data_IF_237438923558
#
_entry.id   IF_237438923558
#
_cell.length_a   1.000
_cell.length_b   1.000
_cell.length_c   1.000
_cell.angle_alpha   90.00
_cell.angle_beta   90.00
_cell.angle_gamma   90.00
#
_symmetry.space_group_name_H-M   'P 1'
#
loop_
_entity.id
_entity.type
_entity.pdbx_description
1 polymer ?
#
# COMPACT_ATOMS: atom_id res chain seq x y z
N UNK A 1 -4.00 -5.80 -16.46
CA UNK A 1 -4.37 -7.22 -16.38
C UNK A 1 -4.02 -8.66 -16.72
N UNK A 2 -4.20 -9.54 -16.16
CA UNK A 2 -2.70 -11.04 -16.50
C UNK A 2 -3.88 -11.93 -16.43
N UNK A 3 -3.98 -12.84 -17.50
CA UNK A 3 -4.63 -14.49 -16.89
C UNK A 3 -4.13 -15.43 -16.09
N UNK A 4 -5.11 -15.86 -15.25
CA UNK A 4 -4.27 -17.10 -14.38
C UNK A 4 -3.39 -17.80 -14.87
N UNK A 5 -1.87 -17.94 -14.51
CA UNK A 5 -0.79 -19.27 -14.76
C UNK A 5 -1.25 -20.74 -14.06
N UNK A 6 -1.12 -21.43 -15.06
CA UNK A 6 -0.97 -22.82 -14.19
C UNK A 6 0.37 -22.87 -13.68
N UNK A 7 0.37 -24.01 -12.62
CA UNK A 7 1.34 -24.43 -12.02
C UNK A 7 1.42 -25.61 -11.69
N UNK A 8 1.73 -26.48 -12.38
CA UNK A 8 1.34 -27.98 -11.96
C UNK A 8 -0.35 -28.40 -12.20
N UNK A 9 -1.11 -28.85 -11.40
CA UNK A 9 -2.50 -28.92 -11.50
C UNK A 9 -2.92 -28.04 -10.73
N UNK A 10 -2.45 -26.73 -10.40
CA UNK A 10 -3.34 -25.32 -10.12
C UNK A 10 -3.26 -24.21 -10.81
N UNK A 11 -3.93 -23.66 -10.93
CA UNK A 11 -4.10 -22.11 -11.24
C UNK A 11 -4.05 -21.13 -10.22
N UNK A 12 -3.06 -20.42 -10.59
CA UNK A 12 -3.03 -19.07 -9.71
C UNK A 12 -3.20 -17.91 -10.57
N UNK A 13 -3.64 -17.15 -9.22
CA UNK A 13 -3.66 -15.30 -9.85
C UNK A 13 -2.96 -14.62 -9.05
N UNK A 14 -2.39 -13.48 -9.44
CA UNK A 14 -1.98 -12.40 -7.94
C UNK A 14 -2.47 -12.86 -6.68
N UNK A 15 -1.47 -13.03 -5.74
CA UNK A 15 -2.33 -13.17 -4.34
C UNK A 15 -2.30 -11.89 -3.53
N UNK A 16 -2.39 -11.06 -4.04
CA UNK A 16 -3.25 -9.67 -3.38
C UNK A 16 -5.04 -9.84 -3.18
N UNK A 17 -5.05 -10.40 -3.97
CA UNK A 17 -6.90 -11.32 -3.85
C UNK A 17 -6.57 -11.92 -2.21
N UNK A 18 -5.82 -12.64 -1.81
CA UNK A 18 -6.06 -13.90 -0.91
C UNK A 18 -5.37 -13.26 -0.25
N UNK A 19 -3.99 -12.92 0.53
CA UNK A 19 -2.90 -12.25 1.58
C UNK A 19 -2.69 -11.22 0.98
N UNK A 20 -3.01 -9.38 0.56
CA UNK A 20 -2.24 -8.62 0.30
C UNK A 20 -1.31 -8.03 0.72
N UNK A 21 -1.07 -8.62 2.48
CA UNK A 21 0.59 -7.79 2.99
C UNK A 21 0.19 -9.56 4.09
N UNK A 22 1.52 -10.02 3.87
CA UNK A 22 1.81 -11.71 4.48
C UNK A 22 2.48 -11.35 5.69
N UNK A 23 1.69 -10.39 6.66
CA UNK A 23 3.36 -10.53 7.91
C UNK A 23 3.44 -11.71 8.64
N UNK A 24 1.99 -12.59 8.35
CA UNK A 24 2.36 -14.03 9.17
C UNK A 24 3.44 -14.51 8.50
N UNK A 25 2.85 -14.95 7.22
CA UNK A 25 4.54 -15.89 6.38
C UNK A 25 5.63 -15.22 6.82
N UNK A 26 5.76 -13.89 6.99
CA UNK A 26 7.60 -13.35 7.18
C UNK A 26 8.17 -13.91 8.66
N UNK A 27 6.61 -13.97 9.78
CA UNK A 27 6.92 -14.27 10.93
C UNK A 27 6.82 -15.81 10.99
N UNK A 28 6.65 -16.47 10.22
CA UNK A 28 6.42 -18.14 9.94
C UNK A 28 7.87 -18.93 9.60
N UNK A 29 8.54 -17.44 8.43
CA UNK A 29 10.17 -17.27 7.82
C UNK A 29 11.04 -17.29 9.11
N UNK A 30 10.72 -16.44 9.90
CA UNK A 30 12.01 -16.26 11.51
C UNK A 30 11.87 -14.48 11.50
N UNK A 31 11.35 -13.75 10.57
CA UNK A 31 11.28 -12.25 11.04
C UNK A 31 11.05 -11.73 12.34
N UNK A 32 12.30 -11.39 12.97
CA UNK A 32 12.04 -10.49 14.52
C UNK A 32 11.59 -8.93 14.36
N UNK A 33 12.03 -8.90 13.01
CA UNK A 33 11.16 -7.29 12.53
C UNK A 33 10.95 -7.17 11.10
N UNK A 34 9.55 -6.35 11.38
CA UNK A 34 8.58 -6.48 9.58
C UNK A 34 8.65 -5.15 9.58
N UNK A 35 9.38 -4.73 8.21
CA UNK A 35 8.38 -3.35 7.86
C UNK A 35 7.69 -3.42 6.90
N UNK A 36 5.98 -2.91 6.97
CA UNK A 36 5.32 -2.90 6.00
C UNK A 36 4.87 -1.73 5.51
N UNK A 37 4.98 -1.83 4.23
CA UNK A 37 4.68 -1.08 3.16
C UNK A 37 3.32 -1.33 2.48
N UNK A 38 2.35 0.00 3.29
CA UNK A 38 1.11 -0.25 2.63
C UNK A 38 0.69 0.48 1.29
N UNK A 39 0.12 -0.02 0.51
CA UNK A 39 -0.40 0.42 -0.82
C UNK A 39 -1.34 1.63 -0.47
N UNK A 40 -1.24 3.17 -0.85
CA UNK A 40 -2.25 3.93 -0.78
C UNK A 40 -2.98 3.30 -2.18
N UNK A 41 -4.56 4.13 -1.71
CA UNK A 41 -5.61 4.22 -2.49
C UNK A 41 -6.19 5.67 -3.24
N UNK A 42 -5.55 6.51 -3.52
CA UNK A 42 -5.52 7.79 -4.08
C UNK A 42 -7.10 8.10 -4.34
N UNK A 43 -7.37 7.45 -5.53
CA UNK A 43 -8.70 7.35 -6.08
C UNK A 43 -10.01 7.11 -5.00
N UNK A 44 -9.52 6.31 -4.26
CA UNK A 44 -10.96 6.10 -2.80
C UNK A 44 -11.12 7.61 -1.83
N UNK A 45 -10.02 8.90 -1.92
CA UNK A 45 -10.78 9.47 -1.36
C UNK A 45 -11.58 10.72 -1.93
N UNK A 46 -11.94 10.35 -3.27
CA UNK A 46 -13.40 10.77 -3.97
C UNK A 46 -14.65 10.01 -3.74
N UNK A 47 -16.25 10.97 -3.23
CA UNK A 47 -16.78 9.85 -3.60
C UNK A 47 -17.08 9.28 -4.77
N UNK A 48 -17.47 7.95 -4.13
CA UNK A 48 -17.92 7.02 -5.49
C UNK A 48 -19.09 7.65 -5.93
N UNK A 49 -19.66 7.26 -7.25
CA UNK A 49 -21.11 8.13 -7.71
C UNK A 49 -21.77 6.95 -8.47
N UNK A 50 -21.37 5.69 -8.47
CA UNK A 50 -21.69 4.38 -9.24
C UNK A 50 -21.76 3.24 -8.21
N UNK A 51 -22.30 1.77 -8.59
CA UNK A 51 -22.21 0.78 -7.75
C UNK A 51 -20.54 0.05 -7.72
N UNK A 52 -19.89 0.15 -8.89
CA UNK A 52 -18.89 -0.41 -9.28
C UNK A 52 -17.68 0.39 -8.09
N UNK A 53 -18.05 1.61 -7.90
CA UNK A 53 -17.25 2.59 -7.65
C UNK A 53 -17.17 2.33 -6.01
N UNK A 54 -18.47 1.96 -5.95
CA UNK A 54 -18.89 1.80 -3.68
C UNK A 54 -18.10 0.33 -3.70
N UNK A 55 -18.16 -1.04 -4.47
CA UNK A 55 -17.70 -1.83 -4.30
C UNK A 55 -16.20 -1.65 -4.23
N UNK A 56 -15.68 -0.77 -5.02
CA UNK A 56 -14.02 -1.08 -5.10
C UNK A 56 -13.39 -0.01 -3.77
N UNK A 57 -14.16 0.95 -3.46
CA UNK A 57 -14.40 1.23 -1.54
C UNK A 57 -14.28 0.39 -0.64
N UNK A 58 -15.49 -0.40 -0.72
CA UNK A 58 -15.25 -1.36 -0.10
C UNK A 58 -14.36 -2.66 0.54
N UNK A 59 -13.83 -2.69 -0.76
CA UNK A 59 -12.77 -3.94 -1.09
C UNK A 59 -11.70 -3.16 -0.69
N UNK A 60 -11.12 -1.85 -0.75
CA UNK A 60 -10.43 -1.51 -0.11
C UNK A 60 -10.26 -0.57 1.14
N UNK A 61 -11.88 -0.82 1.79
CA UNK A 61 -11.77 -0.74 3.67
C UNK A 61 -11.25 -2.22 3.87
N UNK A 62 -11.96 -3.40 3.41
CA UNK A 62 -11.28 -4.52 3.66
C UNK A 62 -10.22 -5.23 3.78
N UNK A 63 -9.72 -4.46 3.05
CA UNK A 63 -8.07 -4.43 2.82
C UNK A 63 -7.58 -3.77 4.46
N UNK A 64 -7.71 -2.36 4.41
CA UNK A 64 -6.84 -1.73 5.41
C UNK A 64 -8.02 -2.43 6.99
N UNK A 65 -8.67 -2.62 6.90
CA UNK A 65 -8.95 -3.35 8.04
C UNK A 65 -7.86 -4.66 8.69
N UNK A 66 -8.41 -5.63 7.37
CA UNK A 66 -7.45 -6.93 7.38
C UNK A 66 -6.49 -6.65 7.82
N UNK A 67 -5.31 -5.61 7.04
CA UNK A 67 -3.93 -5.28 7.62
C UNK A 67 -3.98 -4.76 9.22
N UNK A 68 -4.91 -4.07 9.55
CA UNK A 68 -5.11 -3.44 10.98
C UNK A 68 -5.24 -4.65 11.59
N UNK A 69 -5.51 -5.97 11.80
CA UNK A 69 -5.68 -7.08 12.32
C UNK A 69 -4.84 -7.84 12.80
N UNK A 70 -4.06 -7.78 11.24
CA UNK A 70 -2.87 -8.73 11.35
C UNK A 70 -1.61 -7.79 12.08
N UNK A 71 -1.64 -7.09 11.77
CA UNK A 71 -0.75 -6.05 12.90
C UNK A 71 -0.95 -5.94 14.26
N UNK A 72 -2.26 -6.01 14.52
CA UNK A 72 -2.88 -6.36 16.29
C UNK A 72 -2.84 -7.14 16.48
N UNK A 73 -2.53 -8.55 15.96
CA UNK A 73 -2.42 -10.05 16.16
C UNK A 73 -1.37 -9.87 16.50
N UNK A 74 -0.23 -9.82 15.63
CA UNK A 74 0.77 -9.96 16.25
C UNK A 74 2.22 -8.68 16.64
N UNK A 75 1.52 -7.59 16.96
CA UNK A 75 2.24 -6.67 17.59
C UNK A 75 3.42 -7.22 18.67
N UNK A 76 2.78 -8.18 19.62
CA UNK A 76 2.79 -9.20 20.98
C UNK A 76 4.12 -10.11 20.68
N UNK A 77 4.59 -10.65 19.86
CA UNK A 77 5.28 -11.32 19.28
C UNK A 77 6.39 -10.55 18.61
N UNK A 78 6.01 -9.84 17.37
CA UNK A 78 7.06 -9.46 16.61
C UNK A 78 7.46 -7.90 16.78
N UNK A 79 8.82 -7.03 16.20
CA UNK A 79 8.54 -5.56 15.50
C UNK A 79 8.12 -5.67 14.55
N UNK A 80 6.76 -5.28 14.59
CA UNK A 80 6.09 -4.37 13.07
C UNK A 80 5.90 -2.98 13.03
N UNK A 81 7.06 -2.21 12.17
CA UNK A 81 6.47 -1.13 11.53
C UNK A 81 6.17 -0.84 10.69
N UNK A 82 4.68 -0.49 10.76
CA UNK A 82 3.86 -0.02 9.33
C UNK A 82 4.59 1.63 8.51
N UNK A 83 5.11 1.57 7.61
CA UNK A 83 5.14 2.89 7.53
C UNK A 83 4.33 3.80 6.70
N UNK A 84 3.77 4.62 6.85
CA UNK A 84 2.81 5.96 6.27
C UNK A 84 2.23 5.91 4.85
N UNK A 85 0.94 5.18 4.62
CA UNK A 85 0.63 5.26 3.70
C UNK A 85 0.42 6.34 2.42
N UNK A 86 1.09 5.83 1.26
CA UNK A 86 1.63 7.16 0.60
C UNK A 86 0.19 7.32 -0.38
N UNK A 87 0.03 8.48 0.18
CA UNK A 87 -1.13 9.10 -0.41
C UNK A 87 -0.80 9.82 -2.17
N UNK A 88 -0.21 8.81 -3.19
CA UNK A 88 0.14 8.82 -4.16
C UNK A 88 -0.80 10.06 -5.51
N UNK A 89 0.37 10.84 -6.01
CA UNK A 89 -1.27 11.44 -7.07
C UNK A 89 -1.46 10.65 -7.72
N UNK A 90 -3.02 10.85 -7.89
CA UNK A 90 -3.91 10.43 -8.87
C UNK A 90 -3.21 9.43 -10.33
N UNK A 91 -2.50 8.73 -10.19
CA UNK A 91 -1.76 7.95 -11.29
C UNK A 91 -2.09 6.56 -11.24
N UNK A 92 -2.47 6.55 -12.39
CA UNK A 92 -3.21 5.16 -12.73
C UNK A 92 -2.26 4.40 -12.13
N UNK A 93 -2.62 2.82 -11.47
CA UNK A 93 -1.61 1.67 -11.28
C UNK A 93 -1.13 1.70 -12.94
N UNK A 94 -1.94 1.96 -14.47
CA UNK A 94 -1.57 0.77 -15.47
C UNK A 94 -0.68 2.11 -16.32
N UNK A 95 -0.25 3.60 -15.39
CA UNK A 95 0.78 4.53 -15.81
C UNK A 95 2.47 4.35 -15.94
N UNK A 96 2.77 3.96 -16.78
CA UNK A 96 4.49 3.84 -16.49
C UNK A 96 5.23 5.20 -16.29
N UNK A 97 4.95 5.96 -17.12
CA UNK A 97 5.21 7.48 -17.41
C UNK A 97 5.99 8.09 -16.38
N UNK A 98 5.48 8.06 -15.11
CA UNK A 98 5.94 8.37 -14.00
C UNK A 98 6.66 7.55 -12.75
N UNK A 99 7.23 6.25 -13.16
CA UNK A 99 8.51 5.51 -12.78
C UNK A 99 9.34 6.11 -11.98
N UNK A 100 10.28 7.24 -12.78
CA UNK A 100 11.14 7.38 -11.65
C UNK A 100 11.14 8.83 -10.38
N UNK A 101 9.77 9.60 -10.77
CA UNK A 101 9.05 10.51 -9.35
C UNK A 101 8.43 9.39 -8.31
N UNK A 102 7.67 8.52 -9.06
CA UNK A 102 7.38 7.90 -7.49
C UNK A 102 8.29 6.88 -6.90
N UNK A 103 9.31 6.61 -7.56
CA UNK A 103 10.39 5.93 -6.72
C UNK A 103 11.10 6.87 -6.06
N UNK A 104 11.62 8.27 -6.31
CA UNK A 104 11.79 9.21 -5.94
C UNK A 104 11.17 9.88 -4.40
N UNK A 105 9.69 9.69 -4.92
CA UNK A 105 8.66 9.97 -3.64
C UNK A 105 8.38 8.82 -2.66
N UNK A 106 8.73 7.35 -3.36
CA UNK A 106 9.07 6.20 -1.96
C UNK A 106 9.75 6.84 -1.70
N UNK A 107 10.82 7.01 -1.82
CA UNK A 107 12.05 6.92 -1.10
C UNK A 107 12.35 7.91 -0.20
N UNK A 108 11.81 9.35 -0.33
CA UNK A 108 11.62 10.43 0.71
C UNK A 108 10.51 10.16 1.48
N UNK A 109 9.68 9.46 1.17
CA UNK A 109 8.75 8.98 2.46
C UNK A 109 8.72 8.38 3.45
N UNK A 110 9.65 7.40 3.13
CA UNK A 110 10.38 6.25 3.74
C UNK A 110 11.35 6.94 4.80
N UNK A 111 12.00 7.52 3.51
CA UNK A 111 13.60 8.81 4.51
C UNK A 111 12.51 9.62 5.93
N UNK A 112 11.96 10.07 5.44
CA UNK A 112 11.64 11.01 6.96
C UNK A 112 10.43 10.41 8.06
N UNK A 113 10.25 8.91 7.56
CA UNK A 113 9.48 8.16 8.57
C UNK A 113 10.88 7.43 9.23
N UNK A 114 11.29 6.59 8.65
CA UNK A 114 12.78 6.64 9.32
C UNK A 114 13.39 7.26 10.22
N UNK A 115 13.80 8.84 9.61
CA UNK A 115 14.42 9.57 10.11
C UNK A 115 13.47 10.57 11.55
N UNK A 116 12.56 10.34 11.58
CA UNK A 116 11.24 10.65 13.00
C UNK A 116 11.35 9.68 13.90
N UNK A 117 11.67 8.98 13.85
CA UNK A 117 12.05 8.72 15.10
C UNK A 117 11.31 7.34 16.08
N UNK A 118 10.58 6.25 16.41
CA UNK A 118 9.49 5.48 17.49
C UNK A 118 8.42 5.50 16.80
N UNK A 119 8.28 4.32 16.16
CA UNK A 119 7.62 3.30 16.12
C UNK A 119 6.46 2.87 16.53
N UNK A 120 5.38 4.24 16.83
CA UNK A 120 3.66 4.22 16.87
C UNK A 120 3.28 4.97 15.53
N UNK A 121 2.63 4.08 15.27
CA UNK A 121 1.42 4.21 14.27
C UNK A 121 1.48 5.90 13.80
N UNK A 122 2.50 6.80 12.33
CA UNK A 122 2.43 7.85 12.39
C UNK A 122 1.16 7.59 10.72
N UNK A 123 -0.33 7.95 11.71
CA UNK A 123 -1.25 7.64 10.76
C UNK A 123 -1.35 8.82 9.91
N UNK A 124 -1.51 8.68 8.12
CA UNK A 124 -0.77 9.86 7.57
C UNK A 124 -1.14 10.90 7.42
N UNK A 125 -0.49 11.83 7.96
CA UNK A 125 -0.68 13.63 7.79
C UNK A 125 -1.30 13.53 6.25
N UNK A 126 -2.75 13.77 6.08
CA UNK A 126 -3.50 14.37 5.20
C UNK A 126 -2.78 15.29 4.56
N UNK A 127 -2.74 14.85 2.93
CA UNK A 127 -1.76 15.81 2.53
C UNK A 127 -2.62 17.28 2.27
N UNK A 128 -1.79 17.83 3.17
CA UNK A 128 -2.69 19.39 2.82
C UNK A 128 -2.55 19.88 2.05
N UNK A 129 -1.74 19.44 0.70
CA UNK A 129 -1.55 20.01 -0.66
C UNK A 129 -1.80 18.61 -1.63
N UNK A 130 -2.80 18.86 -2.41
CA UNK A 130 -2.35 18.03 -3.33
C UNK A 130 -1.54 18.44 -4.58
N UNK A 131 -1.07 17.37 -4.67
CA UNK A 131 -0.05 17.68 -5.48
C UNK A 131 0.13 18.13 -6.65
N UNK A 132 -0.02 19.24 -7.02
CA UNK A 132 -0.21 19.61 -8.24
C UNK A 132 1.35 19.00 -9.34
N UNK A 133 0.92 18.14 -9.82
CA UNK A 133 1.95 17.63 -10.96
C UNK A 133 1.92 18.54 -12.12
N UNK A 134 3.20 19.11 -12.22
CA UNK A 134 3.82 19.89 -13.15
C UNK A 134 3.12 19.29 -14.48
N UNK A 135 2.75 19.75 -15.84
CA UNK A 135 2.72 19.04 -16.94
C UNK A 135 4.19 19.59 -17.81
N UNK A 136 5.29 19.97 -16.95
CA UNK A 136 6.43 20.14 -17.89
C UNK A 136 7.71 19.65 -17.24
N UNK A 137 8.09 18.41 -16.75
CA UNK A 137 9.33 18.36 -17.51
C UNK A 137 9.63 16.96 -18.20
N UNK A 138 8.54 16.57 -18.94
CA UNK A 138 8.66 15.44 -20.51
C UNK A 138 8.91 15.86 -21.65
N UNK A 139 10.48 16.12 -21.87
CA UNK A 139 11.09 16.89 -23.25
C UNK A 139 11.23 18.46 -23.66
#
# INVERSE_FOLDING_TARGET
MFPPVTIGRREYVDGGVANHTPITVAIELGADEIYVLPVGYPWLNREPTNALGMALHALARIVEQKLDAEVAAHRDSTSIHVMPALDLADVSPADFSRTRELIDWGYRSAKRALSAGNGRTVLPEKAKKTLRLSPAEAA
#
